data_IF_966927188224
#
_entry.id   IF_966927188224
#
_cell.length_a   1.000
_cell.length_b   1.000
_cell.length_c   1.000
_cell.angle_alpha   90.00
_cell.angle_beta   90.00
_cell.angle_gamma   90.00
#
_symmetry.space_group_name_H-M   'P 1'
#
loop_
_entity.id
_entity.type
_entity.pdbx_description
1 polymer ?
#
# COMPACT_ATOMS: atom_id res chain seq x y z
N UNK A 1 -16.21 25.47 -34.83
CA UNK A 1 -16.20 26.41 -33.53
C UNK A 1 -14.93 25.42 -32.74
N UNK A 2 -13.94 26.41 -32.21
CA UNK A 2 -12.55 25.89 -31.63
C UNK A 2 -13.06 25.33 -30.43
N UNK A 3 -12.51 23.69 -30.26
CA UNK A 3 -12.00 23.49 -28.63
C UNK A 3 -11.54 24.19 -28.00
N UNK A 4 -12.14 25.12 -26.89
CA UNK A 4 -11.34 25.38 -25.62
C UNK A 4 -10.95 24.36 -24.92
N UNK A 5 -9.40 24.56 -25.09
CA UNK A 5 -8.52 23.21 -24.01
C UNK A 5 -8.57 24.53 -23.01
N UNK A 6 -8.90 24.40 -21.93
CA UNK A 6 -9.01 25.06 -20.93
C UNK A 6 -7.81 25.08 -19.62
N UNK A 7 -7.05 25.25 -19.35
CA UNK A 7 -5.59 24.40 -18.31
C UNK A 7 -6.10 25.29 -16.68
N UNK A 8 -7.29 24.47 -15.86
CA UNK A 8 -7.51 24.63 -14.48
C UNK A 8 -8.59 23.54 -14.03
N UNK A 9 -8.19 22.03 -14.71
CA UNK A 9 -8.85 21.37 -13.72
C UNK A 9 -8.12 20.86 -12.89
N UNK A 10 -8.57 22.21 -11.66
CA UNK A 10 -7.98 21.50 -10.06
C UNK A 10 -9.00 20.16 -9.99
N UNK A 11 -8.00 18.89 -9.86
CA UNK A 11 -8.38 17.99 -9.33
C UNK A 11 -8.83 17.89 -7.90
N UNK A 12 -9.90 18.51 -7.53
CA UNK A 12 -10.29 18.59 -6.05
C UNK A 12 -10.20 17.14 -5.89
N UNK A 13 -9.34 16.46 -5.06
CA UNK A 13 -9.36 15.29 -4.15
C UNK A 13 -10.35 14.55 -3.79
N UNK A 14 -10.82 13.84 -4.06
CA UNK A 14 -12.05 13.79 -3.03
C UNK A 14 -11.86 13.41 -1.80
N UNK A 15 -12.45 14.21 -0.39
CA UNK A 15 -11.95 13.91 0.78
C UNK A 15 -12.05 12.97 1.40
N UNK A 16 -11.07 12.11 1.76
CA UNK A 16 -10.81 10.80 2.02
C UNK A 16 -10.98 10.35 3.60
N UNK A 17 -12.03 10.08 4.14
CA UNK A 17 -12.84 10.15 5.10
C UNK A 17 -11.42 9.05 5.67
N UNK A 18 -11.32 9.73 7.13
CA UNK A 18 -10.19 9.14 8.19
C UNK A 18 -9.63 10.21 9.20
N UNK A 19 -9.15 9.68 10.25
CA UNK A 19 -9.28 10.72 11.14
C UNK A 19 -7.29 10.35 11.22
N UNK A 20 -6.66 11.39 11.91
CA UNK A 20 -4.76 11.40 11.37
C UNK A 20 -4.86 10.52 13.12
N UNK A 21 -3.37 9.71 12.80
CA UNK A 21 -3.43 8.88 14.20
C UNK A 21 -2.42 9.58 14.92
N UNK A 22 -2.94 9.80 16.28
CA UNK A 22 -1.76 11.04 17.06
C UNK A 22 -0.64 10.30 17.63
N UNK A 23 -0.21 11.70 18.18
CA UNK A 23 1.12 11.53 18.11
C UNK A 23 1.27 9.80 19.49
N UNK A 24 0.35 9.86 20.14
CA UNK A 24 0.76 8.76 21.08
C UNK A 24 0.38 7.24 20.61
N UNK A 25 0.13 7.55 19.66
CA UNK A 25 0.34 5.93 18.83
C UNK A 25 1.64 5.54 18.19
N UNK A 26 2.27 6.46 17.69
CA UNK A 26 3.62 6.91 17.23
C UNK A 26 4.67 6.48 18.43
N UNK A 27 4.68 7.13 19.48
CA UNK A 27 5.15 6.94 20.64
C UNK A 27 5.06 5.76 21.65
N UNK A 28 5.36 4.55 21.00
CA UNK A 28 5.55 3.56 21.27
C UNK A 28 6.66 2.72 20.80
N UNK A 29 7.12 1.17 20.85
CA UNK A 29 7.42 0.61 20.45
C UNK A 29 7.53 0.38 18.82
N UNK A 30 8.57 0.51 18.05
CA UNK A 30 8.73 0.43 16.86
C UNK A 30 8.09 -0.83 15.96
N UNK A 31 8.09 -2.08 16.99
CA UNK A 31 7.78 -3.63 17.14
C UNK A 31 6.29 -3.52 16.95
N UNK A 32 5.52 -2.38 18.17
CA UNK A 32 3.71 -2.52 18.53
C UNK A 32 3.44 -1.80 17.52
N UNK A 33 4.32 -0.46 16.79
CA UNK A 33 3.67 0.09 16.01
C UNK A 33 3.72 -0.52 14.72
N UNK A 34 4.32 -1.09 14.42
CA UNK A 34 4.73 -1.78 13.08
C UNK A 34 2.95 -2.23 12.02
N UNK A 35 2.91 -3.72 12.77
CA UNK A 35 1.93 -3.85 12.15
C UNK A 35 0.20 -3.33 12.99
N UNK A 36 0.32 -2.09 13.56
CA UNK A 36 -1.23 -1.63 13.34
C UNK A 36 -0.98 -0.42 12.03
N UNK A 37 0.22 0.17 11.59
CA UNK A 37 0.48 0.43 10.26
C UNK A 37 -0.34 -0.11 9.27
N UNK A 38 -0.59 -1.60 9.37
CA UNK A 38 -0.83 -1.75 8.21
C UNK A 38 -2.55 -1.40 8.20
N UNK A 39 -2.64 -1.29 6.33
CA UNK A 39 -4.12 -0.91 6.38
C UNK A 39 -4.53 0.34 6.79
N UNK A 40 -3.55 1.58 7.45
CA UNK A 40 -3.40 2.78 7.50
C UNK A 40 -3.25 3.18 5.86
N UNK A 41 -3.63 4.67 5.58
CA UNK A 41 -3.54 5.30 4.36
C UNK A 41 -2.67 5.91 4.82
N UNK A 42 -1.71 6.05 3.74
CA UNK A 42 -0.33 7.22 3.66
C UNK A 42 -0.72 8.03 2.50
N UNK A 43 -1.29 9.43 3.27
CA UNK A 43 -1.86 10.46 2.15
C UNK A 43 -1.23 11.95 1.93
N UNK A 44 -1.29 12.33 0.41
CA UNK A 44 -0.77 13.44 0.53
C UNK A 44 -1.88 14.51 0.18
N UNK A 45 -1.76 15.74 0.43
CA UNK A 45 -2.69 16.90 0.01
C UNK A 45 -3.17 17.34 -1.39
N UNK A 46 -2.17 16.45 -2.54
CA UNK A 46 -2.42 16.60 -3.99
C UNK A 46 -3.25 15.44 -4.26
N UNK A 47 -4.08 14.68 -3.70
CA UNK A 47 -4.81 13.33 -3.61
C UNK A 47 -4.01 11.86 -4.05
N UNK A 48 -3.42 12.19 -3.82
CA UNK A 48 -2.66 10.59 -3.60
C UNK A 48 -2.36 10.07 -2.76
N UNK A 49 -3.22 8.73 -2.79
CA UNK A 49 -3.71 8.19 -1.08
C UNK A 49 -3.14 6.96 -1.81
N UNK A 50 -2.60 5.59 -0.99
CA UNK A 50 -2.10 4.14 -0.59
C UNK A 50 -2.32 3.61 0.61
N UNK A 51 -2.94 2.65 0.38
CA UNK A 51 -3.74 1.76 1.31
C UNK A 51 -1.87 1.25 2.09
N UNK A 52 -1.19 1.22 3.44
CA UNK A 52 -0.08 -0.10 3.71
C UNK A 52 -0.16 -0.80 3.68
N UNK A 53 0.48 -1.57 3.24
CA UNK A 53 0.58 -3.10 3.11
C UNK A 53 2.01 -3.84 3.43
N UNK A 54 2.58 -3.26 3.61
CA UNK A 54 3.77 -3.95 3.99
C UNK A 54 4.71 -3.13 4.70
N UNK A 55 5.47 -3.15 5.69
CA UNK A 55 6.11 -2.53 7.18
C UNK A 55 7.39 -3.18 7.18
N UNK A 56 8.89 -2.40 8.06
CA UNK A 56 9.43 -3.09 9.29
C UNK A 56 9.51 -2.28 9.96
N UNK A 57 10.06 -3.23 11.00
CA UNK A 57 10.59 -2.19 12.67
C UNK A 57 12.03 -2.45 12.42
N UNK A 58 12.23 -0.97 13.17
CA UNK A 58 13.91 -1.39 13.41
C UNK A 58 13.99 -0.78 14.58
N UNK A 59 14.47 -1.25 15.83
CA UNK A 59 14.49 -1.06 17.27
C UNK A 59 15.69 -0.40 17.71
N UNK A 60 16.09 0.88 16.99
CA UNK A 60 17.34 1.46 17.72
C UNK A 60 18.49 0.52 17.96
N UNK A 61 18.91 1.18 19.59
CA UNK A 61 20.31 0.35 19.75
C UNK A 61 20.06 -1.39 19.76
N UNK A 62 18.82 -1.38 20.00
CA UNK A 62 18.95 -3.11 20.26
C UNK A 62 19.07 -3.75 19.19
N UNK A 63 19.15 -2.99 17.58
CA UNK A 63 18.97 -3.74 16.27
C UNK A 63 20.54 -3.79 15.68
N UNK A 64 20.89 -4.34 15.32
CA UNK A 64 21.89 -4.31 14.26
C UNK A 64 21.93 -3.81 13.21
N UNK A 65 20.90 -3.80 12.59
CA UNK A 65 20.72 -3.40 11.21
C UNK A 65 19.93 -1.88 10.89
N UNK A 66 19.55 -1.46 12.01
CA UNK A 66 18.94 0.21 12.29
C UNK A 66 20.25 0.93 11.92
N UNK A 67 19.50 1.94 11.53
CA UNK A 67 20.83 2.97 11.36
C UNK A 67 21.21 3.76 12.38
N UNK A 68 20.38 3.47 13.55
CA UNK A 68 20.77 4.06 14.92
C UNK A 68 21.06 3.39 15.95
N UNK A 69 21.54 2.09 15.71
CA UNK A 69 22.51 1.61 16.33
C UNK A 69 23.32 1.49 16.95
N UNK A 70 24.27 2.72 15.85
CA UNK A 70 25.61 2.74 16.91
C UNK A 70 25.36 4.31 17.11
N UNK A 71 23.96 4.88 17.38
CA UNK A 71 23.51 5.76 18.03
C UNK A 71 23.38 6.88 17.09
N UNK A 72 23.41 8.38 17.42
CA UNK A 72 22.80 9.24 16.58
C UNK A 72 23.81 10.24 15.89
N UNK A 73 23.45 10.31 14.27
CA UNK A 73 24.35 10.70 13.62
C UNK A 73 23.77 12.23 12.52
N UNK A 74 24.50 13.32 12.30
CA UNK A 74 23.63 14.11 11.06
C UNK A 74 23.12 13.48 10.28
N UNK A 75 23.23 12.07 9.79
CA UNK A 75 22.36 11.66 8.63
C UNK A 75 21.17 11.15 9.32
N UNK A 76 21.32 10.61 10.36
CA UNK A 76 19.99 9.75 10.89
C UNK A 76 18.93 10.56 11.88
N UNK A 77 19.64 11.78 12.17
CA UNK A 77 19.02 12.80 13.24
C UNK A 77 17.65 12.90 13.54
N UNK A 78 16.93 12.75 12.53
CA UNK A 78 15.30 13.16 12.08
C UNK A 78 14.66 11.27 12.69
N UNK A 79 15.58 10.50 12.56
CA UNK A 79 14.84 8.96 13.51
C UNK A 79 15.14 9.12 15.01
N UNK A 80 15.91 10.43 16.05
CA UNK A 80 15.61 10.17 17.03
C UNK A 80 14.91 11.65 17.24
N UNK A 81 14.49 12.23 16.62
CA UNK A 81 13.16 13.18 16.95
C UNK A 81 12.08 12.57 18.16
N UNK A 82 10.91 13.64 17.61
CA UNK A 82 9.85 13.20 17.96
C UNK A 82 8.83 12.54 17.45
N UNK A 83 8.17 11.70 17.78
CA UNK A 83 7.42 10.38 17.38
C UNK A 83 6.16 10.84 16.19
N UNK A 84 6.15 10.33 15.52
CA UNK A 84 5.02 10.72 14.46
C UNK A 84 6.08 11.32 12.97
N UNK A 85 7.21 12.04 13.16
CA UNK A 85 7.97 12.57 12.45
C UNK A 85 8.58 11.70 10.98
N UNK A 86 8.43 11.55 9.60
CA UNK A 86 9.35 10.79 8.94
C UNK A 86 10.91 10.99 9.14
N UNK A 87 11.50 10.08 9.55
CA UNK A 87 12.78 9.96 8.25
C UNK A 87 13.00 9.08 7.03
N UNK A 88 13.42 10.16 6.56
CA UNK A 88 13.94 10.31 5.20
C UNK A 88 15.29 10.43 4.66
N UNK A 89 15.80 8.88 3.72
CA UNK A 89 16.82 8.49 3.76
C UNK A 89 17.55 8.64 2.20
N UNK A 90 18.79 8.76 1.51
CA UNK A 90 19.28 8.17 0.25
C UNK A 90 19.59 7.01 0.53
N UNK A 91 19.79 6.29 -0.58
CA UNK A 91 20.05 4.38 0.00
C UNK A 91 20.51 4.16 -1.83
N UNK A 92 21.57 3.14 -1.64
CA UNK A 92 22.03 2.59 -3.20
C UNK A 92 21.97 3.63 -4.44
N UNK A 93 22.38 4.85 -4.01
CA UNK A 93 22.89 6.06 -4.80
C UNK A 93 21.38 6.78 -5.76
N UNK A 94 20.53 5.94 -5.52
CA UNK A 94 19.01 5.97 -6.09
C UNK A 94 17.52 6.67 -5.80
N UNK A 95 17.71 6.11 -4.35
CA UNK A 95 16.61 5.43 -3.52
C UNK A 95 16.09 6.54 -2.53
N UNK A 96 14.60 6.55 -2.49
CA UNK A 96 14.67 7.02 -0.93
C UNK A 96 13.95 6.66 -0.20
N UNK A 97 14.68 5.79 1.04
CA UNK A 97 13.45 5.27 1.83
C UNK A 97 12.82 6.09 3.15
N UNK A 98 11.50 5.96 3.64
CA UNK A 98 10.73 6.95 4.39
C UNK A 98 10.18 5.65 4.92
N UNK A 99 10.52 5.97 6.79
CA UNK A 99 10.35 5.42 7.84
C UNK A 99 9.54 6.56 8.61
N UNK A 100 8.52 6.16 9.60
CA UNK A 100 7.84 6.95 10.18
C UNK A 100 8.26 6.56 11.87
N UNK A 101 8.68 7.69 12.50
CA UNK A 101 10.10 7.41 13.86
C UNK A 101 8.74 7.19 15.26
N UNK A 102 8.93 6.30 15.40
CA UNK A 102 8.33 5.75 17.05
C UNK A 102 9.15 5.91 18.35
N UNK A 103 8.39 5.53 19.12
CA UNK A 103 8.79 5.79 20.63
C UNK A 103 9.15 6.77 21.79
N UNK A 104 10.05 6.97 22.59
CA UNK A 104 10.74 8.22 23.11
C UNK A 104 11.55 9.10 21.81
N UNK A 105 11.71 10.12 22.25
CA UNK A 105 13.07 10.92 21.77
C UNK A 105 14.10 11.25 22.09
N UNK A 106 15.07 10.51 21.64
CA UNK A 106 16.74 10.07 21.52
C UNK A 106 16.20 8.43 21.32
N UNK A 107 15.36 7.58 21.13
CA UNK A 107 15.31 6.20 21.09
C UNK A 107 16.30 6.01 19.91
N UNK A 108 15.78 6.57 18.33
CA UNK A 108 16.23 6.29 17.59
C UNK A 108 15.19 5.12 16.59
N UNK A 109 14.70 4.95 17.39
CA UNK A 109 13.59 3.78 16.87
C UNK A 109 12.73 4.74 15.99
N UNK A 110 11.87 3.07 14.36
CA UNK A 110 11.44 3.52 13.55
C UNK A 110 10.70 2.78 12.87
N UNK A 111 9.56 2.92 12.17
CA UNK A 111 9.21 2.19 11.03
C UNK A 111 8.89 2.16 9.63
N UNK A 112 10.27 1.39 8.70
CA UNK A 112 9.83 1.47 7.33
C UNK A 112 8.59 1.33 6.74
N UNK A 113 8.17 2.04 6.22
CA UNK A 113 6.49 1.91 5.12
C UNK A 113 7.36 1.61 3.52
N UNK A 114 7.59 0.02 3.18
CA UNK A 114 7.52 -0.70 2.64
C UNK A 114 6.61 -0.47 1.59
N UNK A 115 5.30 -1.45 1.32
CA UNK A 115 4.92 -0.96 0.11
C UNK A 115 2.99 -0.28 0.73
N UNK A 116 2.74 0.09 -0.34
CA UNK A 116 1.07 0.56 -0.16
C UNK A 116 0.94 0.11 -1.28
N UNK A 117 -0.60 -0.02 -1.57
CA UNK A 117 -1.30 -0.42 -2.37
C UNK A 117 -2.54 0.92 -3.26
N UNK A 118 -1.56 1.66 -3.97
CA UNK A 118 -2.61 2.69 -4.61
C UNK A 118 -4.29 2.62 -4.62
N UNK A 119 -4.82 3.69 -4.04
CA UNK A 119 -6.20 4.19 -3.87
C UNK A 119 -6.48 5.25 -4.82
N UNK A 120 -5.92 6.12 -4.62
CA UNK A 120 -6.38 7.14 -5.34
C UNK A 120 -4.74 8.01 -6.12
N UNK A 121 -5.01 9.16 -6.68
CA UNK A 121 -4.01 9.94 -7.47
C UNK A 121 -2.73 8.88 -8.07
N UNK A 122 -3.79 7.93 -9.01
CA UNK A 122 -2.29 7.12 -9.72
C UNK A 122 -1.80 8.29 -10.57
N UNK A 123 -2.27 9.19 -11.56
CA UNK A 123 -2.40 9.89 -12.48
C UNK A 123 -0.64 10.57 -11.76
N UNK A 124 -1.11 10.95 -10.55
CA UNK A 124 0.37 11.83 -9.83
C UNK A 124 1.54 10.52 -10.09
N UNK A 125 1.07 9.31 -9.93
CA UNK A 125 1.85 8.54 -9.35
C UNK A 125 2.99 7.56 -10.07
N UNK A 126 2.22 7.72 -11.66
CA UNK A 126 2.75 7.03 -12.42
C UNK A 126 3.56 8.11 -13.48
N UNK A 127 3.84 9.59 -13.60
CA UNK A 127 5.27 10.23 -13.97
C UNK A 127 6.15 10.12 -13.48
N UNK A 128 5.88 9.78 -11.74
CA UNK A 128 7.35 9.46 -10.65
C UNK A 128 7.76 8.13 -11.20
N UNK A 129 7.03 7.18 -11.79
CA UNK A 129 7.40 6.00 -12.04
C UNK A 129 6.89 5.33 -13.60
N UNK A 130 7.96 5.71 -14.15
CA UNK A 130 7.67 5.41 -15.64
C UNK A 130 7.94 4.31 -16.04
N UNK A 131 8.82 3.15 -15.17
CA UNK A 131 8.31 1.77 -15.18
C UNK A 131 7.30 0.31 -15.27
N UNK A 132 6.57 1.58 -14.30
CA UNK A 132 5.15 1.10 -14.03
C UNK A 132 4.02 0.38 -14.89
N UNK A 133 3.45 -0.37 -14.97
CA UNK A 133 2.50 -0.77 -15.88
C UNK A 133 0.99 -1.09 -15.87
N UNK A 134 1.29 -1.20 -14.40
CA UNK A 134 -0.23 -1.78 -13.30
C UNK A 134 0.30 -0.99 -12.14
N UNK A 135 -1.05 -0.46 -11.51
CA UNK A 135 -1.28 0.21 -10.30
C UNK A 135 -0.51 -0.44 -9.25
N UNK A 136 -0.36 -2.07 -9.44
CA UNK A 136 0.68 -3.07 -8.19
C UNK A 136 2.24 -2.08 -8.38
N UNK A 137 2.39 -1.76 -9.55
CA UNK A 137 3.60 -1.70 -9.77
C UNK A 137 4.77 -0.34 -8.99
N UNK A 138 3.96 0.89 -8.97
CA UNK A 138 4.14 1.97 -8.12
C UNK A 138 4.30 2.16 -6.82
N UNK A 139 3.99 1.56 -5.97
CA UNK A 139 4.60 1.28 -4.70
C UNK A 139 4.63 0.12 -3.98
N UNK A 140 4.89 -1.37 -4.65
CA UNK A 140 5.14 -2.03 -4.31
C UNK A 140 6.69 -2.58 -4.03
N UNK A 141 7.52 -1.50 -3.19
CA UNK A 141 8.89 -1.84 -2.53
C UNK A 141 8.91 -0.02 -2.01
N UNK A 142 10.03 -0.35 -1.25
CA UNK A 142 10.61 1.08 -0.34
C UNK A 142 10.89 2.27 -1.35
N UNK A 143 11.56 2.23 -1.98
CA UNK A 143 12.00 3.20 -2.88
C UNK A 143 10.73 3.34 -4.15
N UNK A 144 10.27 2.63 -4.24
CA UNK A 144 9.39 2.95 -5.56
C UNK A 144 7.75 3.66 -4.79
N UNK A 145 7.34 2.88 -3.68
CA UNK A 145 6.78 3.92 -2.73
C UNK A 145 6.77 5.11 -2.36
N UNK A 146 8.24 5.20 -1.93
CA UNK A 146 9.14 7.03 -2.13
C UNK A 146 8.78 7.63 -3.36
N UNK A 147 9.16 7.27 -4.12
CA UNK A 147 8.95 7.34 -5.19
C UNK A 147 7.72 7.89 -5.83
N UNK A 148 6.62 7.49 -5.79
CA UNK A 148 5.39 7.34 -6.07
C UNK A 148 4.88 8.76 -5.48
N UNK A 149 5.21 8.46 -4.26
CA UNK A 149 4.93 9.60 -3.33
C UNK A 149 5.31 10.96 -3.88
N UNK A 150 7.14 10.98 -4.57
CA UNK A 150 7.58 12.00 -4.24
C UNK A 150 8.16 12.27 -3.36
N UNK A 151 8.48 11.56 -2.87
CA UNK A 151 9.20 11.65 -1.05
C UNK A 151 10.96 11.38 -1.35
N UNK A 152 11.36 12.71 -1.39
CA UNK A 152 12.88 13.54 -0.92
C UNK A 152 13.13 13.56 0.21
N UNK A 153 14.57 14.36 0.25
CA UNK A 153 15.29 14.56 1.25
C UNK A 153 14.63 15.91 1.66
N UNK A 154 13.52 16.02 1.33
CA UNK A 154 12.61 18.17 1.71
C UNK A 154 11.75 17.17 2.39
N UNK A 155 11.14 16.22 2.49
CA UNK A 155 10.29 15.16 3.78
C UNK A 155 10.67 14.38 4.90
N UNK A 156 12.16 14.57 5.01
CA UNK A 156 13.05 14.10 6.26
C UNK A 156 12.63 15.24 7.09
N UNK A 157 12.01 15.05 8.31
CA UNK A 157 11.44 15.82 9.59
C UNK A 157 10.11 16.12 9.24
N UNK A 158 8.94 15.70 8.02
CA UNK A 158 7.79 15.78 8.25
C UNK A 158 6.70 15.30 9.47
N UNK A 159 6.30 16.03 9.82
CA UNK A 159 5.50 15.50 11.31
C UNK A 159 3.85 15.04 10.33
N UNK A 160 3.94 13.89 10.22
CA UNK A 160 2.61 13.52 10.37
C UNK A 160 1.65 13.83 11.10
N UNK A 161 1.82 13.80 12.04
CA UNK A 161 0.19 14.58 13.14
C UNK A 161 0.11 15.81 12.93
N UNK A 162 0.68 17.15 12.24
CA UNK A 162 0.21 17.82 12.14
C UNK A 162 -0.14 18.37 10.42
N UNK A 163 0.09 16.98 9.25
CA UNK A 163 0.53 16.36 7.75
C UNK A 163 1.30 18.33 7.52
N UNK A 164 2.23 18.22 7.92
CA UNK A 164 3.25 19.17 7.80
C UNK A 164 3.89 18.49 6.30
N UNK A 165 4.31 19.43 5.21
CA UNK A 165 4.76 18.90 4.15
C UNK A 165 3.49 18.36 3.12
N UNK A 166 2.75 18.77 3.85
CA UNK A 166 1.56 18.17 3.06
C UNK A 166 1.46 16.28 3.30
N UNK A 167 1.35 15.38 4.35
CA UNK A 167 1.96 14.25 4.17
C UNK A 167 1.26 13.57 5.09
N UNK A 168 0.70 12.71 5.24
CA UNK A 168 -0.28 12.00 6.67
C UNK A 168 -0.21 10.86 6.59
N UNK A 169 -0.77 9.98 7.80
CA UNK A 169 -1.61 9.09 7.91
C UNK A 169 -2.65 8.84 8.16
N UNK A 170 -3.49 8.33 7.90
CA UNK A 170 -5.47 8.07 8.27
C UNK A 170 -5.57 7.07 8.49
N UNK A 171 -6.42 7.11 9.93
CA UNK A 171 -6.97 5.76 10.00
C UNK A 171 -8.69 5.93 9.42
N UNK A 172 -8.94 4.69 8.16
CA UNK A 172 -10.41 4.87 7.68
C UNK A 172 -11.23 4.13 8.47
N UNK A 173 -10.71 3.22 9.40
CA UNK A 173 -11.58 2.36 10.81
C UNK A 173 -11.41 1.15 9.81
N UNK A 174 -10.26 0.91 8.81
CA UNK A 174 -9.71 -0.72 8.36
C UNK A 174 -8.96 -1.15 9.68
N UNK A 175 -9.11 -2.20 10.23
CA UNK A 175 -8.08 -2.57 11.30
C UNK A 175 -7.23 -3.23 10.66
N UNK A 176 -6.21 -3.31 11.42
CA UNK A 176 -4.81 -4.50 10.79
C UNK A 176 -5.12 -5.71 10.63
N UNK A 177 -4.63 -6.53 9.46
CA UNK A 177 -4.51 -7.57 9.60
C UNK A 177 -4.65 -8.71 10.82
N UNK A 178 -6.07 -9.80 11.29
CA UNK A 178 -5.95 -10.16 12.54
C UNK A 178 -4.74 -11.07 12.57
N UNK A 179 -4.01 -11.78 11.29
CA UNK A 179 -2.99 -12.64 11.13
C UNK A 179 -2.01 -12.13 10.32
N UNK A 180 -1.06 -11.08 10.12
CA UNK A 180 -0.53 -10.89 9.22
C UNK A 180 0.59 -11.90 9.19
N UNK A 181 1.05 -11.79 8.32
CA UNK A 181 2.44 -12.00 7.98
C UNK A 181 3.42 -12.12 8.41
N UNK A 182 4.37 -12.68 9.06
CA UNK A 182 5.52 -12.31 10.17
C UNK A 182 6.35 -12.97 9.92
N UNK A 183 7.87 -12.00 9.37
CA UNK A 183 9.27 -12.86 8.86
C UNK A 183 10.10 -11.79 9.23
N UNK A 184 11.36 -12.38 8.32
CA UNK A 184 12.66 -11.46 8.26
C UNK A 184 12.44 -10.48 7.17
N UNK A 185 13.39 -9.25 8.01
CA UNK A 185 13.18 -8.22 7.14
C UNK A 185 14.28 -8.19 5.96
N UNK A 186 13.81 -7.84 4.79
CA UNK A 186 14.35 -8.06 3.21
C UNK A 186 15.73 -6.81 3.10
N UNK A 187 17.08 -7.45 2.53
CA UNK A 187 17.80 -6.42 2.03
C UNK A 187 18.63 -5.75 3.00
N UNK A 188 18.73 -6.87 4.48
CA UNK A 188 19.74 -6.28 5.55
C UNK A 188 20.91 -7.28 5.63
N UNK A 189 21.83 -7.21 6.05
CA UNK A 189 23.15 -7.92 6.45
C UNK A 189 23.28 -8.66 7.81
N UNK A 190 22.81 -8.13 8.77
CA UNK A 190 22.61 -8.51 10.29
C UNK A 190 21.27 -8.57 10.78
N UNK A 191 21.16 -9.28 12.18
CA UNK A 191 19.92 -9.42 12.47
C UNK A 191 18.90 -9.86 11.73
N UNK A 192 19.11 -10.74 10.76
CA UNK A 192 18.65 -11.08 9.59
C UNK A 192 17.44 -11.98 9.86
N UNK A 193 17.58 -13.24 11.11
CA UNK A 193 16.30 -13.60 11.61
C UNK A 193 15.69 -13.02 12.41
N UNK A 194 15.16 -11.99 12.35
CA UNK A 194 14.37 -10.98 13.24
C UNK A 194 13.21 -10.82 13.06
N UNK A 195 11.93 -11.48 13.10
CA UNK A 195 10.83 -11.66 12.49
C UNK A 195 9.78 -10.16 12.40
N UNK A 196 10.69 -9.13 12.25
CA UNK A 196 10.07 -7.49 12.06
C UNK A 196 9.75 -7.09 11.00
N UNK A 197 9.52 -7.95 9.86
CA UNK A 197 8.13 -7.75 8.70
C UNK A 197 7.33 -8.02 8.71
N UNK A 198 5.59 -7.35 8.79
CA UNK A 198 4.68 -7.55 8.87
C UNK A 198 3.96 -7.09 7.29
N UNK A 199 3.39 -7.70 6.67
CA UNK A 199 2.23 -7.73 5.36
C UNK A 199 0.89 -8.54 5.70
N UNK A 200 0.14 -8.33 5.18
CA UNK A 200 -1.27 -9.02 4.67
C UNK A 200 -1.05 -9.97 4.53
N UNK A 201 -1.45 -10.93 5.05
CA UNK A 201 -1.38 -12.22 4.12
C UNK A 201 -2.00 -12.77 3.43
N UNK A 202 -1.59 -13.63 2.02
CA UNK A 202 -2.60 -14.13 0.94
C UNK A 202 -3.99 -14.57 1.46
N UNK A 203 -4.93 -13.86 1.47
CA UNK A 203 -6.03 -13.85 1.41
C UNK A 203 -7.05 -15.45 1.00
N UNK A 204 -6.43 -16.53 1.71
CA UNK A 204 -7.19 -17.85 0.75
C UNK A 204 -8.97 -17.47 0.60
N UNK A 205 -8.85 -17.83 -0.24
CA UNK A 205 -10.24 -17.92 -0.86
C UNK A 205 -11.10 -19.00 -0.55
N UNK A 206 -11.36 -19.21 1.12
CA UNK A 206 -11.64 -20.25 1.39
C UNK A 206 -13.52 -20.10 1.51
N UNK A 207 -13.91 -18.61 1.40
CA UNK A 207 -15.23 -18.59 1.56
C UNK A 207 -15.59 -18.37 0.42
N UNK A 208 -16.87 -18.14 0.12
CA UNK A 208 -17.87 -16.90 -1.60
C UNK A 208 -17.35 -15.41 -1.47
N UNK A 209 -16.51 -14.60 -2.11
CA UNK A 209 -16.55 -13.99 -2.16
C UNK A 209 -17.45 -13.13 -3.48
N UNK A 210 -18.14 -12.39 -3.32
CA UNK A 210 -19.15 -11.40 -3.84
C UNK A 210 -18.77 -9.75 -4.43
N UNK A 211 -18.65 -9.73 -5.67
CA UNK A 211 -18.24 -8.44 -5.95
C UNK A 211 -19.33 -8.12 -7.03
N UNK A 212 -20.11 -6.39 -7.05
CA UNK A 212 -20.50 -6.16 -8.24
C UNK A 212 -19.68 -5.81 -9.50
N UNK A 213 -19.36 -5.49 -10.59
CA UNK A 213 -18.81 -5.31 -11.94
C UNK A 213 -20.02 -4.81 -13.14
N UNK A 214 -19.13 -3.91 -13.30
CA UNK A 214 -19.66 -4.06 -14.67
C UNK A 214 -18.93 -4.16 -16.13
N UNK A 215 -19.66 -5.04 -17.14
CA UNK A 215 -18.82 -5.42 -18.35
C UNK A 215 -19.44 -4.90 -19.39
N UNK A 216 -18.62 -4.14 -20.71
CA UNK A 216 -19.77 -3.28 -21.84
C UNK A 216 -20.95 -3.05 -21.23
N UNK A 217 -20.90 -2.39 -20.00
CA UNK A 217 -22.02 -1.15 -19.35
C UNK A 217 -23.29 -1.68 -19.02
N UNK A 218 -22.86 -3.57 -18.73
CA UNK A 218 -23.90 -4.24 -18.43
C UNK A 218 -23.55 -4.52 -16.92
N UNK A 219 -24.65 -4.61 -15.78
CA UNK A 219 -24.04 -4.65 -14.53
C UNK A 219 -24.44 -6.27 -14.32
N UNK A 220 -23.50 -6.46 -13.15
CA UNK A 220 -23.32 -8.29 -13.15
C UNK A 220 -22.42 -8.25 -11.46
N UNK A 221 -23.15 -9.71 -11.47
CA UNK A 221 -22.59 -10.08 -9.24
C UNK A 221 -21.22 -11.04 -10.07
N UNK A 222 -20.45 -10.64 -9.71
CA UNK A 222 -18.98 -11.86 -9.67
C UNK A 222 -19.26 -12.64 -8.35
N UNK A 223 -19.17 -13.80 -8.15
CA UNK A 223 -19.09 -14.68 -7.29
C UNK A 223 -17.65 -15.30 -7.40
N UNK A 224 -16.84 -15.47 -6.64
CA UNK A 224 -15.37 -15.95 -6.35
C UNK A 224 -15.39 -17.28 -5.39
N UNK A 225 -15.35 -18.33 -5.49
CA UNK A 225 -15.00 -19.02 -4.03
C UNK A 225 -13.76 -20.40 -4.25
N UNK A 226 -14.02 -21.27 -3.68
CA UNK A 226 -12.57 -21.98 -3.34
C UNK A 226 -12.62 -23.24 -4.62
N UNK A 227 -13.56 -23.09 -5.50
CA UNK A 227 -13.95 -23.95 -6.81
C UNK A 227 -14.22 -23.18 -7.97
N UNK A 228 -14.45 -21.94 -7.81
CA UNK A 228 -14.36 -21.09 -9.48
C UNK A 228 -15.25 -19.87 -9.13
N UNK A 229 -14.86 -19.13 -10.54
CA UNK A 229 -15.98 -18.09 -10.79
C UNK A 229 -17.43 -18.18 -11.03
N UNK A 230 -18.43 -17.44 -11.13
CA UNK A 230 -19.75 -17.60 -11.23
C UNK A 230 -20.00 -16.04 -11.52
N UNK A 231 -20.22 -15.45 -12.66
CA UNK A 231 -20.70 -14.49 -12.90
C UNK A 231 -22.28 -14.42 -14.00
N UNK A 232 -23.16 -13.34 -12.82
CA UNK A 232 -24.66 -13.41 -12.92
C UNK A 232 -25.03 -11.69 -13.26
N UNK A 233 -25.26 -11.88 -14.70
CA UNK A 233 -25.82 -10.94 -15.03
C UNK A 233 -27.47 -10.19 -14.31
N UNK A 234 -27.45 -9.06 -13.88
CA UNK A 234 -28.58 -8.11 -13.09
C UNK A 234 -29.67 -8.82 -13.46
N UNK A 235 -30.48 -8.90 -12.66
CA UNK A 235 -31.91 -9.74 -13.20
C UNK A 235 -31.66 -10.82 -14.08
N UNK A 236 -31.36 -11.75 -14.20
CA UNK A 236 -30.76 -12.90 -14.56
C UNK A 236 -30.84 -13.89 -13.94
N UNK A 237 -31.17 -15.16 -13.90
CA UNK A 237 -31.08 -16.27 -13.27
C UNK A 237 -29.57 -16.97 -13.61
N UNK A 238 -29.62 -17.23 -14.42
CA UNK A 238 -28.31 -18.38 -14.82
C UNK A 238 -27.46 -17.23 -15.28
N UNK A 239 -26.21 -17.66 -15.32
CA UNK A 239 -24.52 -16.80 -15.18
C UNK A 239 -23.71 -17.68 -15.49
N UNK A 240 -22.34 -16.99 -16.47
CA UNK A 240 -21.90 -17.86 -16.64
C UNK A 240 -20.62 -18.71 -15.43
N UNK A 241 -20.06 -19.89 -15.16
CA UNK A 241 -19.68 -20.43 -14.13
C UNK A 241 -17.85 -20.63 -15.13
N UNK A 242 -17.47 -20.68 -14.04
CA UNK A 242 -16.10 -21.35 -14.53
C UNK A 242 -15.10 -21.60 -13.61
N UNK A 243 -14.66 -23.29 -13.24
CA UNK A 243 -14.24 -24.10 -12.42
C UNK A 243 -12.54 -23.55 -12.46
N UNK A 244 -11.62 -23.63 -11.56
CA UNK A 244 -10.55 -22.77 -11.64
C UNK A 244 -9.38 -24.13 -12.39
N UNK A 245 -10.11 -25.37 -12.13
CA UNK A 245 -9.06 -26.53 -13.01
C UNK A 245 -9.67 -26.09 -14.28
N UNK A 246 -10.80 -25.87 -14.72
CA UNK A 246 -10.87 -25.48 -16.44
C UNK A 246 -10.29 -24.44 -17.47
N UNK A 247 -10.14 -23.20 -15.58
CA UNK A 247 -9.60 -22.25 -16.24
C UNK A 247 -8.07 -22.60 -16.72
N UNK A 248 -7.28 -23.36 -15.52
CA UNK A 248 -6.28 -23.65 -15.39
C UNK A 248 -5.60 -24.93 -16.68
N UNK A 249 -6.38 -25.51 -17.06
CA UNK A 249 -6.22 -26.75 -18.25
C UNK A 249 -6.83 -26.05 -19.74
N UNK A 250 -6.84 -25.11 -19.51
CA UNK A 250 -7.34 -24.31 -20.29
C UNK A 250 -8.48 -24.49 -21.57
N UNK A 251 -9.67 -25.75 -20.86
CA UNK A 251 -10.98 -25.90 -21.20
C UNK A 251 -11.63 -25.07 -20.74
N UNK A 252 -11.68 -24.08 -20.58
CA UNK A 252 -12.52 -22.75 -20.06
C UNK A 252 -12.33 -21.51 -21.70
N UNK A 253 -11.47 -22.00 -22.35
CA UNK A 253 -11.92 -20.64 -23.35
C UNK A 253 -12.31 -21.95 -24.43
N UNK A 254 -12.28 -23.08 -24.22
CA UNK A 254 -13.22 -23.75 -25.48
C UNK A 254 -14.51 -24.15 -25.02
N UNK A 255 -14.73 -24.22 -23.85
CA UNK A 255 -16.22 -24.18 -23.43
C UNK A 255 -16.87 -22.67 -23.68
N UNK A 256 -16.28 -21.50 -23.39
CA UNK A 256 -16.64 -20.25 -23.99
C UNK A 256 -16.76 -19.85 -25.55
N UNK A 257 -15.97 -20.28 -26.23
CA UNK A 257 -15.68 -20.98 -28.01
C UNK A 257 -16.88 -21.79 -28.28
N UNK A 258 -17.01 -22.54 -27.67
CA UNK A 258 -18.32 -23.34 -28.30
C UNK A 258 -19.52 -23.07 -27.92
N UNK A 259 -19.82 -22.87 -26.63
CA UNK A 259 -21.16 -21.50 -26.60
C UNK A 259 -21.41 -20.46 -26.95
N UNK A 260 -20.56 -19.63 -27.09
CA UNK A 260 -20.42 -18.54 -28.28
C UNK A 260 -20.82 -18.82 -29.87
N UNK A 261 -20.30 -19.94 -30.41
CA UNK A 261 -20.76 -20.51 -31.58
C UNK A 261 -22.00 -21.65 -31.73
N UNK A 262 -22.73 -21.40 -30.91
CA UNK A 262 -24.08 -22.21 -30.75
C UNK A 262 -24.91 -21.27 -30.40
N UNK A 263 -24.49 -19.96 -30.24
CA UNK A 263 -25.74 -18.51 -30.00
C UNK A 263 -25.33 -17.67 -30.63
N UNK A 264 -25.01 -17.80 -32.31
CA UNK A 264 -25.00 -16.66 -33.44
C UNK A 264 -25.80 -17.65 -34.44
N UNK A 265 -26.72 -17.51 -34.68
CA UNK A 265 -27.70 -17.76 -35.57
C UNK A 265 -27.22 -18.04 -37.24
#
# INVERSE_FOLDING_TARGET
MPIQTGPDATLVAQPIDGTRLPRAFYQRPSTAVAPELLNKLLVRNDGRVARIVEVEAYAGSEDPAAHSWRGMTARNASMFGEAGHLYVYFTYGMHWGSNVVCGDVGEGVAVLLRAAAPIAGQELMYPLRPAARHDHDLASGPGKLSQAFGLDRRFDGADLVTASHGITILDDGMPPPDDPVVGPRIGITRAVDFPWRWHPPMTPLDKPLRRHLTVAGKPYTLTLDPSGLKLVEKGRRKGLELRWQDLVSGDAALASALQASLQQP
#
